data_IF_590064090322
#
_entry.id   IF_590064090322
#
_cell.length_a   1.000
_cell.length_b   1.000
_cell.length_c   1.000
_cell.angle_alpha   90.00
_cell.angle_beta   90.00
_cell.angle_gamma   90.00
#
_symmetry.space_group_name_H-M   'P 1'
#
loop_
_entity.id
_entity.type
_entity.pdbx_description
1 polymer ?
#
# COMPACT_ATOMS: atom_id res chain seq x y z
N UNK A 1 4.40 14.60 -3.61
CA UNK A 1 4.96 14.20 -2.36
C UNK A 1 4.38 12.43 -2.53
N UNK A 2 5.55 11.76 -2.47
CA UNK A 2 5.31 10.38 -2.54
C UNK A 2 5.35 9.95 -1.33
N UNK A 3 5.23 10.26 0.15
CA UNK A 3 6.10 10.25 1.22
C UNK A 3 3.93 9.67 1.88
N UNK A 4 2.97 9.50 1.14
CA UNK A 4 1.74 9.32 1.62
C UNK A 4 1.11 8.33 0.71
N UNK A 5 1.88 7.20 0.02
CA UNK A 5 1.62 6.12 -0.53
C UNK A 5 2.24 4.94 -0.08
N UNK A 6 1.15 3.98 0.54
CA UNK A 6 1.85 2.85 1.21
C UNK A 6 1.17 1.54 0.09
N UNK A 7 2.34 0.49 -0.43
CA UNK A 7 1.87 -0.73 -1.06
C UNK A 7 1.59 -1.79 -0.62
N UNK A 8 -0.06 -2.83 -0.49
CA UNK A 8 -0.73 -3.39 0.22
C UNK A 8 0.02 -4.99 -0.77
N UNK A 9 0.41 -6.12 -0.06
CA UNK A 9 0.55 -7.27 -0.43
C UNK A 9 -0.83 -7.57 -0.96
N UNK A 10 -0.80 -8.33 -2.47
CA UNK A 10 -1.70 -9.29 -2.71
C UNK A 10 -2.69 -10.71 -1.67
N UNK A 11 -1.47 -10.55 -0.53
CA UNK A 11 -2.25 -11.70 0.57
C UNK A 11 -3.19 -10.89 1.52
N UNK A 12 -3.00 -9.79 1.87
CA UNK A 12 -4.35 -8.29 2.40
C UNK A 12 -5.26 -8.28 1.63
N UNK A 13 -7.08 -7.97 2.10
CA UNK A 13 -7.33 -7.43 1.63
C UNK A 13 -7.30 -5.98 1.86
N UNK A 14 -7.41 -5.21 1.07
CA UNK A 14 -7.19 -3.61 0.88
C UNK A 14 -8.02 -2.79 1.58
N UNK A 15 -9.05 -3.10 1.77
CA UNK A 15 -10.18 -2.55 2.76
C UNK A 15 -9.76 -3.03 4.28
N UNK A 16 -9.59 -4.20 4.25
CA UNK A 16 -9.82 -4.13 5.99
C UNK A 16 -8.20 -3.63 6.37
N UNK A 17 -7.04 -3.20 5.75
CA UNK A 17 -5.80 -2.46 5.80
C UNK A 17 -5.89 -0.85 6.11
N UNK A 18 -7.18 -0.75 5.31
CA UNK A 18 -8.07 0.70 4.76
C UNK A 18 -8.38 0.80 6.55
N UNK A 19 -9.57 -0.02 6.70
CA UNK A 19 -9.95 0.71 7.90
C UNK A 19 -9.21 0.25 9.01
N UNK A 20 -7.75 -0.51 9.42
CA UNK A 20 -7.47 -0.58 10.09
C UNK A 20 -6.53 0.33 10.31
N UNK A 21 -5.90 1.25 9.28
CA UNK A 21 -5.20 2.26 9.22
C UNK A 21 -5.91 3.42 9.92
N UNK A 22 -7.36 3.57 9.12
CA UNK A 22 -8.15 4.67 10.04
C UNK A 22 -8.56 5.10 10.80
N UNK A 23 -8.75 3.83 11.56
CA UNK A 23 -8.96 3.31 12.79
C UNK A 23 -7.96 3.29 13.75
N UNK A 24 -6.79 3.62 13.66
CA UNK A 24 -5.16 3.68 14.34
C UNK A 24 -5.12 2.79 15.20
N UNK A 25 -5.36 1.34 14.57
CA UNK A 25 -5.18 0.31 14.99
C UNK A 25 -3.77 -0.57 14.90
N UNK A 26 -2.80 0.43 15.56
CA UNK A 26 -1.50 0.15 15.54
C UNK A 26 -0.95 -1.61 15.63
N UNK A 27 -1.75 -2.34 16.73
CA UNK A 27 -1.09 -3.79 16.44
C UNK A 27 -1.09 -4.25 15.36
N UNK A 28 -2.36 -3.75 14.38
CA UNK A 28 -2.13 -4.70 13.06
C UNK A 28 -1.57 -4.13 11.53
N UNK A 29 -1.44 -2.79 11.88
CA UNK A 29 -0.57 -2.02 11.20
C UNK A 29 0.32 -2.65 11.30
N UNK A 30 1.44 -2.23 12.51
CA UNK A 30 2.79 -2.73 12.98
C UNK A 30 3.11 -4.12 12.83
N UNK A 31 1.93 -4.99 12.72
CA UNK A 31 2.79 -6.43 12.76
C UNK A 31 2.67 -6.77 11.25
N UNK A 32 2.11 -6.12 10.28
CA UNK A 32 1.87 -6.08 8.82
C UNK A 32 3.16 -5.27 8.15
N UNK A 33 3.64 -4.38 8.92
CA UNK A 33 4.75 -3.37 8.65
C UNK A 33 6.44 -4.41 9.16
N UNK A 34 6.39 -4.99 9.85
CA UNK A 34 7.23 -5.89 10.08
C UNK A 34 7.19 -7.27 9.62
N UNK A 35 6.01 -7.89 8.88
CA UNK A 35 5.77 -9.13 8.23
C UNK A 35 6.43 -8.55 6.42
N UNK A 36 6.74 -7.33 6.46
CA UNK A 36 6.96 -6.62 4.99
C UNK A 36 4.92 -6.95 4.06
N UNK A 37 4.61 -6.86 4.80
CA UNK A 37 2.47 -6.94 3.91
C UNK A 37 2.27 -5.90 3.45
N UNK A 38 2.69 -4.75 4.39
CA UNK A 38 2.46 -3.07 4.04
C UNK A 38 3.59 -2.18 4.34
N UNK A 39 3.95 -1.45 3.36
CA UNK A 39 5.38 -0.94 3.13
C UNK A 39 5.35 0.42 1.74
N UNK A 40 6.44 1.23 2.06
CA UNK A 40 6.73 2.20 1.12
C UNK A 40 6.69 1.71 -0.24
N UNK A 41 6.78 1.93 -1.48
CA UNK A 41 7.23 1.62 -2.75
C UNK A 41 8.44 1.64 -2.87
N UNK A 42 9.54 0.49 -2.98
CA UNK A 42 10.77 1.05 -3.47
C UNK A 42 11.69 1.87 -4.42
N UNK A 43 12.49 2.29 -4.63
CA UNK A 43 12.95 2.57 -5.66
C UNK A 43 13.09 1.58 -6.90
N UNK A 44 13.13 0.18 -7.27
CA UNK A 44 12.97 -0.61 -8.02
C UNK A 44 11.49 -0.32 -8.46
N UNK A 45 10.03 -0.67 -7.44
CA UNK A 45 9.16 -0.59 -7.90
C UNK A 45 8.51 0.43 -8.68
N UNK A 46 9.26 1.76 -8.58
CA UNK A 46 8.57 3.18 -8.65
C UNK A 46 9.24 3.03 -10.11
N UNK A 47 10.17 2.45 -10.26
CA UNK A 47 11.02 2.77 -11.75
C UNK A 47 10.30 2.05 -13.01
N UNK A 48 10.13 0.54 -12.05
CA UNK A 48 8.92 -0.23 -12.99
C UNK A 48 7.94 0.11 -13.59
N UNK A 49 7.08 0.67 -12.26
CA UNK A 49 5.63 1.40 -12.40
C UNK A 49 5.97 2.17 -13.62
N UNK A 50 6.77 3.31 -13.73
CA UNK A 50 7.11 4.96 -14.29
C UNK A 50 7.41 4.12 -16.21
N UNK A 51 8.10 2.73 -15.90
CA UNK A 51 8.66 2.00 -17.59
C UNK A 51 7.07 0.91 -18.29
N UNK A 52 6.39 0.97 -17.21
CA UNK A 52 4.59 0.06 -17.71
C UNK A 52 3.76 1.25 -17.26
N UNK A 53 3.19 1.91 -18.10
CA UNK A 53 2.36 2.92 -18.04
C UNK A 53 1.28 1.85 -18.54
N UNK A 54 0.49 0.94 -18.41
CA UNK A 54 -0.04 0.24 -18.52
C UNK A 54 -0.40 -0.73 -17.32
N UNK A 55 0.57 -0.61 -16.31
CA UNK A 55 -0.09 -1.21 -15.19
C UNK A 55 -1.05 -0.86 -13.80
N UNK A 56 -1.72 -1.22 -13.84
CA UNK A 56 -3.16 -0.91 -13.04
C UNK A 56 -3.21 -1.34 -11.34
N UNK A 57 -3.54 -0.97 -10.67
CA UNK A 57 -3.61 -0.79 -9.48
C UNK A 57 -5.11 -0.68 -8.83
N UNK A 58 -5.64 -1.06 -8.16
CA UNK A 58 -6.46 -0.55 -6.88
C UNK A 58 -6.35 0.15 -5.73
N UNK A 59 -6.86 0.82 -5.86
CA UNK A 59 -6.40 2.03 -4.89
C UNK A 59 -7.28 2.66 -3.75
N UNK A 60 -7.13 2.80 -2.36
CA UNK A 60 -8.07 3.76 -1.86
C UNK A 60 -6.96 4.77 -0.37
N UNK A 61 -7.90 5.28 -0.63
CA UNK A 61 -7.55 6.99 0.06
C UNK A 61 -7.90 6.93 1.40
N UNK A 62 -7.09 6.60 2.30
CA UNK A 62 -7.25 7.01 3.63
C UNK A 62 -6.46 8.54 4.24
N UNK A 63 -6.42 9.45 4.54
CA UNK A 63 -6.10 10.11 4.72
C UNK A 63 -5.34 10.67 6.25
N UNK A 64 -3.93 10.86 5.62
CA UNK A 64 -3.02 11.55 4.70
C UNK A 64 -2.18 10.53 3.33
N UNK A 65 -2.65 9.33 3.62
CA UNK A 65 -2.38 8.20 3.06
C UNK A 65 -2.88 7.91 1.69
N UNK A 66 -2.37 7.12 0.96
CA UNK A 66 -2.91 6.19 -0.34
C UNK A 66 -2.81 4.85 -0.57
N UNK A 67 -3.32 4.21 -0.14
CA UNK A 67 -3.12 2.64 -0.22
C UNK A 67 -3.42 2.35 -1.67
N UNK A 68 -2.22 1.27 -2.19
CA UNK A 68 -2.47 0.59 -3.33
C UNK A 68 -2.21 -0.70 -3.21
N UNK A 69 -2.57 -1.62 -4.03
CA UNK A 69 -2.65 -3.03 -4.54
C UNK A 69 -2.25 -3.11 -6.33
N UNK A 70 -1.44 -3.90 -6.41
CA UNK A 70 -1.06 -4.33 -7.95
C UNK A 70 -1.96 -4.83 -8.31
N UNK A 71 -2.52 -4.43 -9.55
CA UNK A 71 -3.40 -5.95 -10.32
C UNK A 71 -2.45 -6.53 -11.32
N UNK A 72 -2.67 -7.79 -11.34
CA UNK A 72 -1.75 -9.07 -11.79
C UNK A 72 -2.05 -8.77 -13.38
#
# INVERSE_FOLDING_TARGET
RRDSLIVVSPDLDLLDVGVAIASDNVPYVQRWIEEALIQKPSPAQISAWDQNQSKRFTALIVQPYVLVQEMG
#
